data_IF_324153786715
#
_entry.id   IF_324153786715
#
_cell.length_a   1.000
_cell.length_b   1.000
_cell.length_c   1.000
_cell.angle_alpha   90.00
_cell.angle_beta   90.00
_cell.angle_gamma   90.00
#
_symmetry.space_group_name_H-M   'P 1'
#
loop_
_entity.id
_entity.type
_entity.pdbx_description
1 polymer ?
#
# COMPACT_ATOMS: atom_id res chain seq x y z
N UNK A 1 23.36 15.58 41.94
CA UNK A 1 22.62 14.80 40.44
C UNK A 1 23.28 13.60 40.52
N UNK A 2 23.40 12.14 40.68
CA UNK A 2 23.69 11.38 40.77
C UNK A 2 24.02 10.97 38.77
N UNK A 3 25.50 10.91 38.93
CA UNK A 3 26.37 10.47 37.57
C UNK A 3 25.67 9.30 37.10
N UNK A 4 25.24 8.21 37.32
CA UNK A 4 24.54 7.03 37.15
C UNK A 4 22.90 7.20 36.49
N UNK A 5 22.18 8.35 37.00
CA UNK A 5 20.89 8.97 36.56
C UNK A 5 21.03 9.89 35.73
N UNK A 6 22.59 10.39 35.42
CA UNK A 6 22.74 11.06 34.22
C UNK A 6 22.37 10.32 33.25
N UNK A 7 23.61 9.55 33.12
CA UNK A 7 23.71 8.49 32.09
C UNK A 7 22.95 7.31 31.49
N UNK A 8 21.51 7.05 32.33
CA UNK A 8 20.57 6.47 31.93
C UNK A 8 19.45 7.26 31.71
N UNK A 9 19.54 8.63 31.93
CA UNK A 9 18.81 9.44 31.11
C UNK A 9 19.44 10.24 29.48
N UNK A 10 20.20 9.77 29.37
CA UNK A 10 20.81 10.29 27.61
C UNK A 10 20.57 8.80 27.17
N UNK A 11 20.73 7.76 27.88
CA UNK A 11 20.63 6.14 27.38
C UNK A 11 19.43 6.37 26.83
N UNK A 12 18.41 6.53 27.61
CA UNK A 12 16.63 6.92 27.40
C UNK A 12 16.77 7.42 26.38
N UNK A 13 17.51 8.58 26.01
CA UNK A 13 16.68 9.81 24.74
C UNK A 13 17.52 9.02 23.61
N UNK A 14 18.33 8.58 23.69
CA UNK A 14 19.21 7.98 22.36
C UNK A 14 18.11 6.78 21.70
N UNK A 15 17.54 6.30 22.51
CA UNK A 15 16.35 5.04 22.55
C UNK A 15 15.20 5.46 22.13
N UNK A 16 14.84 6.59 22.09
CA UNK A 16 13.57 7.46 21.96
C UNK A 16 13.73 7.84 20.78
N UNK A 17 14.98 8.69 20.31
CA UNK A 17 15.22 9.14 19.30
C UNK A 17 15.37 8.31 17.87
N UNK A 18 16.17 6.84 18.05
CA UNK A 18 16.02 5.54 17.40
C UNK A 18 14.95 5.06 16.66
N UNK A 19 14.04 5.30 18.20
CA UNK A 19 12.50 4.85 17.92
C UNK A 19 12.07 5.97 16.98
N UNK A 20 11.92 7.03 17.26
CA UNK A 20 10.63 8.10 16.34
C UNK A 20 11.34 7.87 14.85
N UNK A 21 12.78 7.48 14.62
CA UNK A 21 13.27 7.50 13.32
C UNK A 21 12.77 6.54 12.73
N UNK A 22 13.02 5.36 13.02
CA UNK A 22 12.50 3.74 13.18
C UNK A 22 10.86 3.83 12.54
N UNK A 23 10.16 4.90 13.50
CA UNK A 23 8.78 4.83 12.73
C UNK A 23 8.36 6.05 11.93
N UNK A 24 8.89 7.18 12.02
CA UNK A 24 8.62 7.60 10.66
C UNK A 24 9.05 7.45 9.62
N UNK A 25 9.92 6.01 9.28
CA UNK A 25 10.17 5.63 7.97
C UNK A 25 8.99 4.62 8.12
N UNK A 26 8.93 3.76 8.81
CA UNK A 26 7.57 3.07 8.84
C UNK A 26 6.07 3.43 8.19
N UNK A 27 5.86 4.66 8.56
CA UNK A 27 4.60 5.63 8.10
C UNK A 27 4.85 5.80 6.62
N UNK A 28 6.17 6.17 6.44
CA UNK A 28 6.29 6.76 4.80
C UNK A 28 6.41 5.38 4.13
N UNK A 29 6.97 4.27 3.97
CA UNK A 29 6.60 3.24 3.74
C UNK A 29 5.48 3.04 3.24
N UNK A 30 4.69 2.77 5.00
CA UNK A 30 3.69 1.95 4.61
C UNK A 30 2.32 2.81 3.84
N UNK A 31 2.59 3.99 4.09
CA UNK A 31 1.84 4.46 2.66
C UNK A 31 2.52 4.54 1.16
N UNK A 32 3.79 4.53 1.15
CA UNK A 32 4.36 3.95 -0.60
C UNK A 32 3.82 2.73 -0.82
N UNK A 33 3.64 1.87 0.51
CA UNK A 33 3.20 0.17 -0.01
C UNK A 33 1.51 0.60 -0.55
N UNK A 34 0.80 1.43 0.08
CA UNK A 34 -0.55 1.17 0.02
C UNK A 34 -1.19 1.38 -1.42
N UNK A 35 -0.19 2.51 -1.89
CA UNK A 35 -0.18 3.01 -2.98
C UNK A 35 0.42 2.12 -4.03
N UNK A 36 1.73 1.45 -4.03
CA UNK A 36 2.37 0.65 -5.25
C UNK A 36 0.96 -0.71 -5.14
N UNK A 37 0.14 -1.05 -3.78
CA UNK A 37 -0.48 -2.33 -3.93
C UNK A 37 -2.19 -1.66 -4.85
N UNK A 38 -2.14 -0.96 -4.79
CA UNK A 38 -3.51 0.04 -5.22
C UNK A 38 -3.52 0.06 -6.77
N UNK A 39 -1.97 0.62 -7.10
CA UNK A 39 -2.03 0.68 -8.77
C UNK A 39 -1.72 -0.53 -9.21
N UNK A 40 -0.83 -1.55 -8.14
CA UNK A 40 -0.02 -2.84 -9.34
C UNK A 40 -0.81 -3.64 -9.24
N UNK A 41 -2.01 -3.79 -7.88
CA UNK A 41 -3.42 -4.78 -7.82
C UNK A 41 -4.59 -4.51 -8.12
N UNK A 42 -4.92 -3.60 -7.09
CA UNK A 42 -6.48 -2.71 -6.81
C UNK A 42 -6.94 -2.33 -8.03
N UNK A 43 -6.16 -1.88 -8.48
CA UNK A 43 -6.77 -1.21 -10.06
C UNK A 43 -6.49 -1.90 -11.36
N UNK A 44 -5.90 -2.92 -11.75
CA UNK A 44 -5.64 -3.61 -12.74
C UNK A 44 -7.08 -4.89 -12.49
N UNK A 45 -7.02 -5.07 -10.96
CA UNK A 45 -8.52 -6.34 -11.17
C UNK A 45 -9.49 -5.54 -10.89
N UNK A 46 -9.98 -4.32 -10.78
CA UNK A 46 -10.89 -3.56 -10.65
C UNK A 46 -11.35 -3.05 -12.07
N UNK A 47 -10.12 -2.36 -12.92
CA UNK A 47 -10.68 -2.83 -14.24
C UNK A 47 -10.69 -3.96 -15.35
N UNK A 48 -10.51 -5.13 -14.63
CA UNK A 48 -10.92 -6.74 -15.10
C UNK A 48 -12.54 -6.60 -15.33
N UNK A 49 -12.60 -6.73 -13.75
CA UNK A 49 -13.90 -6.51 -13.47
C UNK A 49 -15.23 -5.42 -13.62
N UNK A 50 -14.35 -4.81 -14.89
CA UNK A 50 -15.65 -3.70 -15.70
C UNK A 50 -15.14 -4.11 -17.25
N UNK A 51 -13.83 -4.52 -17.36
CA UNK A 51 -13.64 -5.06 -19.19
C UNK A 51 -13.84 -5.99 -19.50
N UNK A 52 -14.19 -6.84 -18.36
CA UNK A 52 -14.44 -8.42 -18.47
C UNK A 52 -16.31 -8.45 -19.77
N UNK A 53 -16.66 -8.50 -18.61
CA UNK A 53 -17.89 -8.31 -18.78
C UNK A 53 -18.89 -7.53 -20.21
N UNK A 54 -18.13 -6.31 -19.86
CA UNK A 54 -18.05 -5.15 -21.28
C UNK A 54 -17.56 -6.09 -22.96
N UNK A 55 -16.95 -6.69 -22.42
CA UNK A 55 -16.14 -7.55 -23.85
C UNK A 55 -17.03 -8.53 -23.94
N UNK A 56 -17.63 -9.57 -23.47
CA UNK A 56 -18.05 -10.19 -23.25
C UNK A 56 -19.49 -10.33 -23.82
N UNK A 57 -20.43 -9.18 -23.54
CA UNK A 57 -21.17 -8.80 -24.01
C UNK A 57 -21.51 -8.33 -25.69
N UNK A 58 -20.13 -7.62 -25.67
CA UNK A 58 -20.06 -7.10 -27.12
C UNK A 58 -19.63 -8.37 -28.15
N UNK A 59 -18.60 -9.53 -27.52
CA UNK A 59 -19.06 -10.32 -28.24
C UNK A 59 -19.99 -11.38 -28.42
N UNK A 60 -20.86 -11.64 -27.56
CA UNK A 60 -22.45 -12.40 -27.56
C UNK A 60 -23.27 -11.62 -28.58
N UNK A 61 -23.02 -10.36 -28.52
CA UNK A 61 -23.58 -9.34 -29.44
C UNK A 61 -23.37 -9.41 -31.14
N UNK A 62 -21.88 -9.79 -31.30
CA UNK A 62 -21.80 -9.42 -32.46
C UNK A 62 -22.15 -11.21 -33.08
N UNK A 63 -21.91 -12.13 -32.33
CA UNK A 63 -22.53 -13.50 -32.92
C UNK A 63 -24.00 -13.50 -32.76
N UNK A 64 -24.39 -12.41 -31.84
CA UNK A 64 -26.05 -12.87 -32.38
C UNK A 64 -26.51 -11.89 -33.74
N UNK A 65 -26.36 -11.28 -34.32
CA UNK A 65 -25.94 -10.63 -35.16
C UNK A 65 -25.33 -11.03 -36.39
N UNK A 66 -24.90 -12.14 -36.37
CA UNK A 66 -24.21 -12.99 -37.46
C UNK A 66 -25.32 -14.12 -37.43
N UNK A 67 -26.19 -14.27 -36.58
CA UNK A 67 -27.65 -15.46 -36.91
C UNK A 67 -27.13 -16.52 -36.62
N UNK A 68 -26.00 -16.61 -36.12
CA UNK A 68 -25.36 -18.24 -35.41
C UNK A 68 -25.20 -18.24 -34.03
#
# INVERSE_FOLDING_TARGET
MDQELNKKIEEQGLKIDAIYESVEKTRKYFLMIIWITVLGVVLPLVGLAFVLPSFLSNYVDSFSSLGI
#
